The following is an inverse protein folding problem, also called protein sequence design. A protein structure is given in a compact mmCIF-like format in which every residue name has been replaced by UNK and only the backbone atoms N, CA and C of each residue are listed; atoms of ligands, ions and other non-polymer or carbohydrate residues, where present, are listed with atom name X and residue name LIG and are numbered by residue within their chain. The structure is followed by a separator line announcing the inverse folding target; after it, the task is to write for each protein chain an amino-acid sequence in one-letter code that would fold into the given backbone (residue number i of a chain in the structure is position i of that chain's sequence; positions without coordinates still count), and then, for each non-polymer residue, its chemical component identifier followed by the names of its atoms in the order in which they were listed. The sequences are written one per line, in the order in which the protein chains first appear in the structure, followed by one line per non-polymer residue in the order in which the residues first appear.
data_IF_660415555966
#
_entry.id   IF_660415555966
#
_cell.length_a   1.000
_cell.length_b   1.000
_cell.length_c   1.000
_cell.angle_alpha   90.00
_cell.angle_beta   90.00
_cell.angle_gamma   90.00
#
_symmetry.space_group_name_H-M   'P 1'
#
loop_
_entity.id
_entity.type
_entity.pdbx_description
1 polymer ?
#
# COMPACT_ATOMS: atom_id res chain seq x y z
N UNK A 1 -2.08 7.31 9.21
CA UNK A 1 -3.17 8.59 8.66
C UNK A 1 -3.61 8.81 7.26
N UNK A 2 -3.11 8.43 6.47
CA UNK A 2 -3.68 8.90 4.88
C UNK A 2 -4.17 7.70 4.81
N UNK A 3 -4.14 6.61 5.50
CA UNK A 3 -4.62 5.04 4.43
C UNK A 3 -6.06 5.11 5.35
N UNK A 4 -6.05 5.42 6.85
CA UNK A 4 -7.50 5.39 7.35
C UNK A 4 -7.83 6.74 7.38
N UNK A 5 -7.65 7.85 6.77
CA UNK A 5 -8.59 8.63 5.82
C UNK A 5 -9.27 8.21 5.06
N UNK A 6 -8.57 7.54 3.73
CA UNK A 6 -8.98 7.54 3.01
C UNK A 6 -10.24 6.04 2.73
N UNK A 7 -9.56 4.85 3.74
CA UNK A 7 -10.65 4.36 4.16
C UNK A 7 -12.24 4.03 4.39
N UNK A 8 -11.96 5.41 5.44
CA UNK A 8 -13.30 6.24 6.27
C UNK A 8 -13.67 7.12 5.54
N UNK A 9 -13.50 7.39 4.40
CA UNK A 9 -14.32 8.04 3.31
C UNK A 9 -15.48 7.15 2.01
N UNK A 10 -14.63 6.05 2.39
CA UNK A 10 -15.19 4.72 1.16
C UNK A 10 -15.93 3.79 2.40
N UNK A 11 -16.22 4.06 3.63
CA UNK A 11 -16.48 2.78 4.83
C UNK A 11 -18.01 3.20 4.28
N UNK A 12 -18.63 2.40 4.50
CA UNK A 12 -20.31 1.56 3.93
C UNK A 12 -20.60 2.55 3.03
N UNK A 13 -19.98 2.95 1.81
CA UNK A 13 -20.24 3.11 0.68
C UNK A 13 -20.35 1.97 -0.05
N UNK A 14 -21.60 1.90 -0.73
CA UNK A 14 -21.78 1.27 -1.86
C UNK A 14 -20.88 1.08 -3.24
N UNK A 15 -20.19 -0.11 -3.60
CA UNK A 15 -18.99 -0.52 -4.67
C UNK A 15 -17.95 0.19 -4.14
N UNK A 16 -17.59 1.13 -3.10
CA UNK A 16 -16.10 0.63 -2.34
C UNK A 16 -14.98 -0.10 -2.75
N UNK A 17 -14.22 0.93 -3.20
CA UNK A 17 -12.78 -0.16 -4.28
C UNK A 17 -12.21 -0.25 -3.11
N UNK A 18 -10.99 -1.16 -3.56
CA UNK A 18 -10.25 -2.25 -3.11
C UNK A 18 -9.13 -0.79 -2.19
N UNK A 19 -8.90 -1.08 -1.13
CA UNK A 19 -7.90 -0.05 -0.68
C UNK A 19 -6.75 -1.16 -0.04
N UNK A 20 -5.93 -0.66 -0.51
CA UNK A 20 -4.68 -1.14 0.39
C UNK A 20 -3.77 -0.19 0.74
N UNK A 21 -3.20 -0.64 1.97
CA UNK A 21 -1.87 0.75 2.72
C UNK A 21 -0.94 0.18 2.82
N UNK A 22 0.35 1.01 2.44
CA UNK A 22 1.52 0.48 2.61
C UNK A 22 2.55 1.52 2.96
N UNK A 23 3.66 1.75 3.94
CA UNK A 23 4.71 2.47 4.05
C UNK A 23 5.96 2.26 3.50
N UNK A 24 6.87 3.70 2.98
CA UNK A 24 7.51 3.94 1.93
C UNK A 24 8.48 5.12 2.74
N UNK A 25 9.60 5.29 2.50
CA UNK A 25 10.35 6.20 2.55
C UNK A 25 10.85 6.20 3.94
N UNK A 26 11.06 5.70 4.80
CA UNK A 26 11.18 5.32 6.48
C UNK A 26 12.77 5.91 6.68
N UNK A 27 13.10 7.12 7.22
CA UNK A 27 14.75 7.40 7.41
C UNK A 27 15.50 7.84 6.25
N UNK A 28 14.48 8.54 5.42
CA UNK A 28 15.12 8.57 3.93
C UNK A 28 15.41 8.00 2.91
N UNK A 29 14.76 6.84 2.89
CA UNK A 29 15.41 5.36 2.21
C UNK A 29 14.49 6.01 0.97
N UNK A 30 15.34 5.91 -0.25
CA UNK A 30 14.83 6.27 -2.27
C UNK A 30 13.63 5.46 -1.98
N UNK A 31 12.49 6.21 -2.97
CA UNK A 31 11.86 5.26 -3.55
C UNK A 31 12.17 5.41 -5.21
N UNK A 32 12.26 4.21 -5.71
CA UNK A 32 12.68 4.12 -6.99
C UNK A 32 11.59 4.08 -7.80
N UNK A 33 11.13 4.38 -9.01
CA UNK A 33 10.45 4.33 -9.57
C UNK A 33 9.43 2.97 -10.24
N UNK A 34 11.12 1.87 -9.70
CA UNK A 34 10.66 0.22 -9.90
C UNK A 34 9.68 0.05 -8.48
N UNK A 35 9.91 0.44 -7.45
CA UNK A 35 9.34 0.28 -6.21
C UNK A 35 8.04 0.81 -6.41
N UNK A 36 7.46 1.69 -7.16
CA UNK A 36 6.28 2.50 -7.18
C UNK A 36 5.66 1.27 -8.24
N UNK A 37 6.35 0.93 -9.11
CA UNK A 37 5.60 -0.51 -10.21
C UNK A 37 5.55 -1.44 -9.20
N UNK A 38 6.01 -1.91 -8.25
CA UNK A 38 5.64 -2.91 -7.77
C UNK A 38 4.38 -3.02 -6.68
N UNK A 39 4.02 -1.38 -6.68
CA UNK A 39 2.69 -1.16 -5.79
C UNK A 39 1.80 -1.46 -6.67
N UNK A 40 1.66 -1.46 -8.09
CA UNK A 40 0.69 -1.29 -8.93
C UNK A 40 0.39 -3.05 -9.08
N UNK A 41 1.64 -3.60 -9.49
CA UNK A 41 1.65 -5.29 -9.19
C UNK A 41 1.27 -5.76 -8.15
N UNK A 42 1.13 -5.51 -7.03
CA UNK A 42 0.20 -5.54 -5.97
C UNK A 42 -1.31 -5.68 -5.58
N UNK A 43 -1.81 -4.31 -6.55
CA UNK A 43 -2.75 -4.14 -6.67
C UNK A 43 -3.50 -5.44 -7.31
N UNK A 44 -2.58 -5.44 -8.58
CA UNK A 44 -3.33 -6.34 -9.61
C UNK A 44 -3.24 -8.24 -9.32
N UNK A 45 -2.87 -8.42 -8.02
CA UNK A 45 -2.90 -9.88 -7.53
C UNK A 45 -3.97 -10.21 -7.30
N UNK A 46 -4.75 -11.01 -7.46
CA UNK A 46 -6.16 -11.84 -6.94
C UNK A 46 -6.46 -11.46 -5.32
N UNK A 47 -5.51 -11.46 -4.57
CA UNK A 47 -5.64 -10.82 -3.37
C UNK A 47 -4.31 -9.88 -2.87
N UNK A 48 -4.48 -8.60 -3.18
CA UNK A 48 -3.70 -7.55 -2.65
C UNK A 48 -3.35 -7.68 -1.77
N UNK A 49 -1.66 -7.79 -1.44
CA UNK A 49 -0.98 -7.61 0.40
C UNK A 49 -1.74 -5.84 1.12
N UNK A 50 -2.15 -6.02 1.72
CA UNK A 50 -2.34 -5.06 2.64
C UNK A 50 -1.25 -4.59 3.70
N UNK A 51 -1.20 -3.29 4.03
CA UNK A 51 -0.19 -3.04 4.96
C UNK A 51 1.08 -3.49 4.94
N UNK A 52 1.83 -3.39 3.63
CA UNK A 52 2.81 -3.69 2.66
C UNK A 52 4.15 -2.87 3.53
N UNK A 53 5.29 -3.17 2.67
CA UNK A 53 6.26 -2.09 2.91
C UNK A 53 7.06 -2.09 1.54
N UNK A 54 7.57 -0.56 1.03
CA UNK A 54 8.25 -0.88 -0.17
C UNK A 54 9.89 -0.32 0.50
N UNK A 55 10.79 -0.98 -0.43
CA UNK A 55 12.22 -0.10 -0.29
C UNK A 55 12.75 -1.19 1.03
N UNK A 56 12.26 -2.09 1.54
CA UNK A 56 12.56 -3.09 2.68
C UNK A 56 12.50 -4.21 2.49
N UNK A 57 13.23 -5.11 2.64
CA UNK A 57 13.21 -6.73 3.16
C UNK A 57 12.30 -6.83 4.36
N UNK A 58 11.24 -7.40 4.78
CA UNK A 58 10.65 -7.58 5.84
C UNK A 58 10.84 -8.69 6.38
N UNK A 59 11.79 -9.30 6.55
CA UNK A 59 12.29 -10.95 6.93
C UNK A 59 11.33 -11.17 8.28
N UNK A 60 11.18 -10.77 9.02
CA UNK A 60 10.70 -10.68 10.60
C UNK A 60 8.92 -10.77 10.71
N UNK A 61 8.07 -10.14 10.06
CA UNK A 61 6.71 -9.77 10.16
C UNK A 61 5.77 -11.12 9.02
#
# INVERSE_FOLDING_TARGET
PLYLDVKDVFYGQENAPEIVGGRYGLGSKDTTPSQILAVFENLALPMPKNNFTIGIVDDVT
#
